data_IF_651180064747
#
_entry.id   IF_651180064747
#
_cell.length_a   1.000
_cell.length_b   1.000
_cell.length_c   1.000
_cell.angle_alpha   90.00
_cell.angle_beta   90.00
_cell.angle_gamma   90.00
#
_symmetry.space_group_name_H-M   'P 1'
#
loop_
_entity.id
_entity.type
_entity.pdbx_description
1 polymer ?
#
# COMPACT_ATOMS: atom_id res chain seq x y z
N UNK A 1 13.08 -11.86 10.06
CA UNK A 1 13.60 -11.61 9.12
C UNK A 1 13.04 -9.98 8.46
N UNK A 2 13.61 -9.06 7.79
CA UNK A 2 12.91 -8.40 7.04
C UNK A 2 13.85 -8.15 5.60
N UNK A 3 13.39 -9.06 4.73
CA UNK A 3 13.69 -9.63 3.38
C UNK A 3 13.36 -8.24 1.94
N UNK A 4 14.32 -7.50 2.04
CA UNK A 4 14.33 -6.27 0.99
C UNK A 4 14.66 -4.90 1.86
N UNK A 5 15.25 -4.99 2.84
CA UNK A 5 15.36 -4.20 3.88
C UNK A 5 15.99 -2.66 3.35
N UNK A 6 17.08 -2.37 2.27
CA UNK A 6 16.74 -1.40 1.98
C UNK A 6 16.40 -0.88 0.96
N UNK A 7 14.75 -1.32 0.96
CA UNK A 7 13.34 -0.69 0.27
C UNK A 7 12.84 0.08 1.07
N UNK A 8 12.43 1.47 0.63
CA UNK A 8 11.66 2.14 1.59
C UNK A 8 10.93 1.90 2.43
N UNK A 9 10.25 0.72 1.78
CA UNK A 9 9.17 0.27 3.06
C UNK A 9 9.57 -0.59 4.10
N UNK A 10 10.89 -1.54 3.59
CA UNK A 10 11.89 -2.23 4.53
C UNK A 10 12.20 -1.26 5.38
N UNK A 11 12.77 -0.10 5.43
CA UNK A 11 13.14 0.84 6.11
C UNK A 11 12.13 1.51 7.01
N UNK A 12 10.97 1.78 6.50
CA UNK A 12 9.77 2.18 7.13
C UNK A 12 9.32 0.91 8.18
N UNK A 13 9.06 0.07 7.92
CA UNK A 13 8.52 -1.14 8.71
C UNK A 13 10.03 -1.40 9.96
N UNK A 14 10.61 -1.27 9.22
CA UNK A 14 12.34 -1.62 10.66
C UNK A 14 12.04 -0.74 11.80
N UNK A 15 11.55 0.54 11.49
CA UNK A 15 11.13 1.75 12.02
C UNK A 15 9.93 1.25 13.36
N UNK A 16 9.04 1.34 12.41
CA UNK A 16 7.85 1.16 13.42
C UNK A 16 7.60 -0.16 14.22
N UNK A 17 8.78 -1.57 13.98
CA UNK A 17 8.88 -2.60 14.45
C UNK A 17 9.79 -2.17 15.99
N UNK A 18 10.84 -1.47 15.95
CA UNK A 18 11.67 -0.60 16.84
C UNK A 18 10.29 -0.09 17.85
N UNK A 19 9.65 0.07 17.62
CA UNK A 19 8.15 1.03 18.56
C UNK A 19 7.12 0.24 19.01
N UNK A 20 7.29 -0.78 18.26
CA UNK A 20 5.91 -1.94 18.63
C UNK A 20 6.24 -3.07 19.64
N UNK A 21 5.43 -3.95 20.14
CA UNK A 21 5.86 -5.01 20.96
C UNK A 21 7.16 -5.92 20.23
N UNK A 22 7.30 -5.60 19.27
CA UNK A 22 8.60 -6.93 19.04
C UNK A 22 9.69 -6.19 18.87
N UNK A 23 10.00 -4.74 19.23
CA UNK A 23 10.86 -4.10 19.23
C UNK A 23 12.33 -5.04 20.16
N UNK A 24 11.81 -5.88 21.02
CA UNK A 24 12.78 -6.48 21.50
C UNK A 24 13.16 -8.07 20.81
N UNK A 25 13.12 -7.96 19.75
CA UNK A 25 13.41 -9.31 18.92
C UNK A 25 14.52 -9.29 18.13
N UNK A 26 15.10 -10.57 17.73
CA UNK A 26 16.09 -10.33 16.78
C UNK A 26 15.84 -10.23 15.56
N UNK A 27 16.60 -9.20 14.77
CA UNK A 27 15.91 -8.12 13.17
C UNK A 27 17.34 -8.89 12.09
N UNK A 28 17.17 -9.76 11.80
CA UNK A 28 17.86 -9.53 10.79
C UNK A 28 17.59 -9.26 9.29
N UNK A 29 18.61 -8.15 8.71
CA UNK A 29 17.90 -7.60 7.55
C UNK A 29 18.66 -7.92 6.39
N UNK A 30 18.26 -8.33 5.51
CA UNK A 30 18.37 -9.23 3.84
C UNK A 30 18.19 -8.87 3.01
N UNK A 31 19.13 -8.51 1.75
CA UNK A 31 18.48 -7.80 0.47
C UNK A 31 19.11 -8.78 -0.59
N UNK A 32 18.66 -8.23 -1.64
CA UNK A 32 19.40 -8.63 -2.73
C UNK A 32 20.80 -8.43 -2.88
N UNK A 33 21.88 -9.01 -3.66
CA UNK A 33 23.14 -9.23 -4.09
C UNK A 33 23.41 -7.56 -4.32
N UNK A 34 23.13 -6.72 -4.92
CA UNK A 34 23.21 -5.31 -4.98
C UNK A 34 23.29 -4.41 -4.06
N UNK A 35 22.27 -4.82 -2.87
CA UNK A 35 21.69 -4.16 -1.83
C UNK A 35 22.90 -4.70 -0.35
N UNK A 36 23.75 -5.60 -0.31
CA UNK A 36 24.52 -6.84 0.39
C UNK A 36 25.39 -5.93 0.62
N UNK A 37 25.74 -5.47 2.08
CA UNK A 37 27.15 -4.61 2.56
C UNK A 37 26.82 -3.58 2.40
N UNK A 38 25.04 -2.74 2.59
CA UNK A 38 24.97 -1.77 2.77
C UNK A 38 24.74 -1.29 4.43
N UNK A 39 25.35 -0.04 5.14
CA UNK A 39 25.61 0.48 6.49
C UNK A 39 23.80 0.29 6.51
N UNK A 40 23.34 -0.04 7.25
CA UNK A 40 21.87 0.90 7.84
C UNK A 40 21.94 1.10 9.56
N UNK A 41 20.94 1.57 10.02
CA UNK A 41 20.93 1.06 11.48
C UNK A 41 19.63 0.46 11.97
N UNK A 42 19.75 -0.32 12.90
CA UNK A 42 18.84 -1.17 13.86
C UNK A 42 18.49 -1.14 15.08
N UNK A 43 17.73 -0.76 15.83
CA UNK A 43 17.64 -0.61 17.07
C UNK A 43 18.50 0.53 17.89
N UNK A 44 19.02 1.29 17.31
CA UNK A 44 19.97 2.31 17.57
C UNK A 44 21.60 1.79 17.42
N UNK A 45 21.53 0.83 16.48
CA UNK A 45 23.02 0.26 16.96
C UNK A 45 23.37 -0.07 15.11
N UNK A 46 24.52 0.25 14.90
CA UNK A 46 25.19 -0.17 13.10
C UNK A 46 24.76 -1.62 12.80
N UNK A 47 23.99 -1.41 11.80
CA UNK A 47 23.74 -2.74 10.87
C UNK A 47 24.16 -2.90 9.52
N UNK A 48 24.58 -4.17 9.41
CA UNK A 48 24.94 -4.49 7.90
C UNK A 48 23.70 -5.39 6.84
N UNK A 49 22.94 -4.91 6.06
CA UNK A 49 21.85 -5.62 5.25
C UNK A 49 23.10 -6.77 4.54
N UNK A 50 22.49 -8.20 4.88
CA UNK A 50 23.10 -9.49 4.75
C UNK A 50 22.31 -9.52 3.20
N UNK A 51 23.42 -10.60 2.33
CA UNK A 51 22.82 -11.34 1.38
C UNK A 51 21.87 -12.75 1.77
N UNK A 52 20.79 -12.55 1.50
CA UNK A 52 19.96 -13.82 1.12
C UNK A 52 20.61 -15.41 1.20
N UNK A 53 20.71 -15.95 1.52
CA UNK A 53 21.63 -17.41 1.81
C UNK A 53 20.49 -18.26 2.30
N UNK A 54 20.96 -20.28 1.87
CA UNK A 54 19.66 -21.09 2.43
C UNK A 54 19.56 -20.96 3.91
N UNK A 55 20.50 -20.46 4.81
CA UNK A 55 20.03 -20.69 6.10
C UNK A 55 19.31 -19.37 6.62
N UNK A 56 19.52 -17.83 6.04
CA UNK A 56 18.61 -17.14 6.23
C UNK A 56 17.05 -17.30 7.06
N UNK A 57 16.51 -17.69 6.69
CA UNK A 57 15.23 -18.26 7.32
C UNK A 57 14.85 -18.82 8.00
N UNK A 58 16.21 -19.60 8.71
CA UNK A 58 16.23 -20.68 9.70
C UNK A 58 16.27 -19.93 11.06
N UNK A 59 15.26 -20.73 12.28
CA UNK A 59 14.86 -20.18 13.19
C UNK A 59 13.81 -18.71 13.13
N UNK A 60 13.60 -17.97 12.10
CA UNK A 60 12.36 -16.97 11.55
C UNK A 60 11.14 -17.33 12.24
N UNK A 61 10.91 -16.39 12.97
CA UNK A 61 9.65 -16.84 13.52
C UNK A 61 8.02 -15.88 12.33
N UNK A 62 8.99 -14.90 11.77
CA UNK A 62 8.08 -14.12 11.09
C UNK A 62 9.07 -13.76 10.18
N UNK A 63 8.95 -13.22 8.79
CA UNK A 63 9.61 -13.06 7.55
C UNK A 63 8.94 -12.06 6.95
N UNK A 64 8.61 -10.87 6.84
CA UNK A 64 8.59 -9.86 6.22
C UNK A 64 8.98 -9.74 4.45
N UNK A 65 8.18 -9.84 4.02
CA UNK A 65 9.04 -9.60 2.12
C UNK A 65 8.25 -7.84 1.78
N UNK A 66 9.31 -7.15 1.85
CA UNK A 66 9.37 -5.82 0.97
C UNK A 66 10.47 -5.42 0.36
N UNK A 67 10.74 -6.34 -0.71
CA UNK A 67 12.11 -5.69 -1.79
C UNK A 67 10.56 -6.32 -2.91
N UNK A 68 11.40 -6.78 -4.29
CA UNK A 68 10.64 -6.57 -5.37
C UNK A 68 9.80 -7.83 -5.98
N UNK A 69 9.04 -8.10 -6.36
CA UNK A 69 7.87 -9.25 -6.79
C UNK A 69 8.67 -10.27 -6.83
N UNK A 70 9.35 -9.83 -7.68
CA UNK A 70 10.85 -11.00 -8.27
C UNK A 70 11.39 -11.59 -7.33
N UNK A 71 12.02 -10.63 -6.13
CA UNK A 71 12.88 -10.73 -4.96
C UNK A 71 11.88 -11.48 -3.76
N UNK A 72 10.51 -11.32 -3.51
CA UNK A 72 9.60 -11.52 -2.50
C UNK A 72 9.38 -13.33 -3.59
N UNK A 73 9.30 -13.64 -4.46
CA UNK A 73 9.47 -15.25 -4.84
C UNK A 73 10.19 -15.85 -5.00
N UNK A 74 11.36 -15.26 -4.36
CA UNK A 74 12.56 -16.03 -4.62
C UNK A 74 12.42 -16.24 -2.89
N UNK A 75 12.32 -15.44 -2.23
CA UNK A 75 12.33 -15.84 -0.68
C UNK A 75 11.41 -16.74 -0.47
N UNK A 76 9.73 -16.68 -1.09
CA UNK A 76 8.99 -17.71 -0.51
C UNK A 76 9.14 -18.83 -0.35
N UNK A 77 9.88 -19.68 -0.91
CA UNK A 77 9.92 -21.06 -0.77
C UNK A 77 11.00 -21.20 0.20
N UNK A 78 11.94 -20.71 0.63
CA UNK A 78 12.74 -20.69 1.56
C UNK A 78 12.68 -20.34 2.92
N UNK A 79 11.65 -19.61 2.82
CA UNK A 79 10.78 -18.90 4.28
C UNK A 79 9.75 -20.11 4.66
N UNK A 80 9.02 -20.55 3.67
CA UNK A 80 7.85 -21.47 4.00
C UNK A 80 8.78 -23.04 4.46
N UNK A 81 9.78 -23.15 3.96
CA UNK A 81 10.81 -24.77 4.13
C UNK A 81 11.39 -24.67 6.03
N UNK A 82 11.25 -23.04 6.36
CA UNK A 82 11.97 -23.20 7.22
C UNK A 82 10.88 -22.41 8.84
N UNK A 83 9.56 -22.59 8.20
CA UNK A 83 8.48 -22.67 9.26
C UNK A 83 7.74 -21.18 9.21
N UNK A 84 8.54 -20.18 9.34
CA UNK A 84 8.20 -18.87 9.32
C UNK A 84 6.64 -18.43 8.89
N UNK A 85 6.51 -17.39 9.82
CA UNK A 85 4.82 -16.81 9.03
C UNK A 85 5.34 -15.98 8.14
N UNK A 86 4.73 -15.92 7.14
CA UNK A 86 5.23 -14.74 5.66
C UNK A 86 4.13 -13.87 6.19
N UNK A 87 4.54 -12.12 5.85
CA UNK A 87 4.00 -10.99 6.01
C UNK A 87 5.01 -10.24 4.35
N UNK A 88 4.00 -10.58 3.65
CA UNK A 88 4.47 -10.16 2.40
C UNK A 88 3.89 -9.23 1.59
N UNK A 89 4.11 -7.75 1.35
CA UNK A 89 4.27 -6.85 0.72
C UNK A 89 4.62 -6.47 -0.64
N UNK A 90 5.25 -7.16 -1.10
CA UNK A 90 5.88 -7.52 -2.13
C UNK A 90 5.21 -7.97 -3.12
N UNK A 91 3.51 -8.57 -3.15
CA UNK A 91 2.53 -9.17 -3.86
C UNK A 91 3.16 -10.59 -4.45
N UNK A 92 3.88 -10.95 -3.96
CA UNK A 92 4.94 -12.43 -4.47
C UNK A 92 3.39 -13.64 -4.16
N UNK A 93 2.72 -13.28 -2.88
CA UNK A 93 1.64 -14.34 -2.61
C UNK A 93 0.54 -14.03 -3.10
N UNK A 94 0.16 -13.07 -3.70
CA UNK A 94 -1.40 -12.23 -4.01
C UNK A 94 -2.06 -13.25 -4.66
N UNK A 95 -1.53 -14.43 -5.84
CA UNK A 95 -1.92 -15.46 -6.58
C UNK A 95 -1.43 -16.35 -6.30
N UNK A 96 -1.18 -16.85 -5.21
CA UNK A 96 -0.74 -17.81 -4.39
C UNK A 96 -1.98 -18.66 -3.64
N UNK A 97 -2.71 -19.62 -3.98
CA UNK A 97 -3.38 -20.61 -3.50
C UNK A 97 -3.43 -20.50 -1.36
N UNK A 98 -2.29 -20.48 -1.12
CA UNK A 98 -1.88 -20.46 0.43
C UNK A 98 -1.58 -19.24 0.35
N UNK A 99 -1.48 -18.24 -0.13
CA UNK A 99 -1.75 -16.22 0.29
C UNK A 99 -3.28 -16.05 0.75
N UNK A 100 -3.02 -15.52 2.14
CA UNK A 100 -4.35 -15.15 2.29
C UNK A 100 -4.30 -13.49 2.76
N UNK A 101 -5.44 -13.00 1.86
CA UNK A 101 -5.45 -11.35 2.02
C UNK A 101 -5.50 -10.55 2.61
N UNK A 102 -4.48 -9.45 3.21
CA UNK A 102 -4.77 -9.29 4.98
C UNK A 102 -4.81 -7.20 4.27
N UNK A 103 -5.51 -6.57 5.18
CA UNK A 103 -5.23 -5.17 5.26
C UNK A 103 -6.14 -4.95 6.87
N UNK A 104 -5.87 -4.08 7.52
CA UNK A 104 -6.89 -3.40 8.94
C UNK A 104 -7.86 -3.89 9.18
N UNK A 105 -8.74 -4.36 9.69
CA UNK A 105 -10.05 -4.95 9.87
C UNK A 105 -10.81 -5.56 8.89
N UNK A 106 -10.24 -6.09 8.13
CA UNK A 106 -10.47 -7.06 6.78
C UNK A 106 -11.45 -8.05 7.34
N UNK A 107 -11.42 -8.86 8.57
CA UNK A 107 -12.47 -9.81 8.70
C UNK A 107 -13.82 -9.08 9.41
N UNK A 108 -13.50 -8.00 9.68
CA UNK A 108 -14.80 -6.92 10.19
C UNK A 108 -15.66 -6.71 8.94
N UNK A 109 -14.99 -5.84 8.07
CA UNK A 109 -15.52 -5.47 7.02
C UNK A 109 -16.13 -6.41 5.70
N UNK A 110 -15.37 -7.86 5.75
CA UNK A 110 -15.89 -9.06 5.10
C UNK A 110 -16.73 -9.98 5.58
N UNK A 111 -16.60 -10.02 7.31
CA UNK A 111 -17.30 -10.77 7.91
C UNK A 111 -16.75 -12.28 7.29
N UNK A 112 -15.33 -12.37 7.19
CA UNK A 112 -15.11 -13.54 6.63
C UNK A 112 -13.69 -13.58 7.46
N UNK A 113 -13.57 -14.69 8.32
CA UNK A 113 -12.40 -14.86 9.91
C UNK A 113 -10.85 -15.45 8.54
N UNK A 114 -9.68 -14.64 8.92
CA UNK A 114 -8.44 -15.47 8.55
C UNK A 114 -8.73 -17.22 9.13
N UNK A 115 -8.15 -17.70 7.95
CA UNK A 115 -8.04 -19.45 8.25
C UNK A 115 -7.12 -19.47 9.90
N UNK A 116 -7.60 -20.31 10.39
CA UNK A 116 -6.53 -20.77 11.21
C UNK A 116 -5.39 -21.55 10.59
N UNK A 117 -4.37 -21.53 11.42
CA UNK A 117 -3.20 -22.35 10.94
C UNK A 117 -2.65 -21.38 8.90
N UNK A 118 -2.94 -20.31 8.88
CA UNK A 118 -3.00 -19.37 7.46
C UNK A 118 -1.35 -18.45 8.17
N UNK A 119 -0.16 -19.17 7.12
CA UNK A 119 1.15 -18.63 7.51
C UNK A 119 1.68 -17.89 6.20
N UNK A 120 1.07 -17.70 5.47
CA UNK A 120 1.43 -16.46 4.40
C UNK A 120 0.06 -15.51 4.20
N UNK A 121 0.58 -13.93 4.19
CA UNK A 121 -0.54 -12.73 4.54
C UNK A 121 0.01 -12.10 3.23
N UNK A 122 -0.63 -11.63 2.27
CA UNK A 122 -0.60 -10.67 1.42
C UNK A 122 -0.92 -9.35 1.52
N UNK A 123 0.02 -8.48 1.70
CA UNK A 123 -0.58 -7.24 2.65
C UNK A 123 -1.12 -6.29 1.36
N UNK A 124 -2.08 -5.97 1.74
CA UNK A 124 -2.32 -5.22 0.38
C UNK A 124 -1.83 -3.46 0.36
N UNK A 125 -1.49 -3.30 -1.18
CA UNK A 125 -0.99 -1.92 -1.65
C UNK A 125 -2.14 -0.68 -0.23
N UNK A 126 -1.50 0.45 -0.72
CA UNK A 126 -1.84 1.70 -0.01
C UNK A 126 -3.75 1.26 -1.15
N UNK A 127 -3.16 1.46 -2.37
CA UNK A 127 -4.49 1.74 -3.40
C UNK A 127 -5.34 0.33 -3.17
N UNK A 128 -5.08 -0.86 -2.94
CA UNK A 128 -5.77 -2.00 -2.30
C UNK A 128 -6.42 -1.44 -1.61
N UNK A 129 -5.94 -1.23 -0.59
CA UNK A 129 -6.68 -0.56 1.17
C UNK A 129 -7.47 0.37 0.70
N UNK A 130 -7.44 1.27 0.22
CA UNK A 130 -7.74 2.69 -0.04
C UNK A 130 -9.43 2.26 -1.14
N UNK A 131 -9.29 1.80 -1.69
CA UNK A 131 -10.32 0.97 -2.82
C UNK A 131 -11.29 -0.24 -2.03
N UNK A 132 -10.74 -1.07 -1.27
CA UNK A 132 -11.57 -2.47 -0.76
C UNK A 132 -12.24 -1.75 0.66
N UNK A 133 -11.54 -1.02 1.30
CA UNK A 133 -12.03 -0.01 2.67
C UNK A 133 -13.28 0.62 2.13
N UNK A 134 -12.95 1.84 1.49
CA UNK A 134 -14.08 2.27 1.25
C UNK A 134 -15.27 1.40 0.38
N UNK A 135 -15.02 0.91 -0.76
CA UNK A 135 -16.08 -0.43 -0.62
C UNK A 135 -16.85 -1.07 -0.42
N UNK A 136 -16.32 -1.49 1.01
CA UNK A 136 -16.75 -2.61 1.75
C UNK A 136 -17.33 -1.70 2.79
N UNK A 137 -17.21 -0.32 3.02
CA UNK A 137 -17.66 0.77 3.84
C UNK A 137 -19.31 1.18 3.76
N UNK A 138 -19.09 1.35 2.09
CA UNK A 138 -20.11 1.33 1.39
C UNK A 138 -21.36 0.34 1.02
N UNK A 139 -20.67 -0.54 1.12
CA UNK A 139 -21.64 -1.74 0.39
C UNK A 139 -22.71 -2.12 1.63
N UNK A 140 -22.54 -1.63 2.96
CA UNK A 140 -24.30 -1.45 3.49
C UNK A 140 -25.24 -0.60 3.03
N UNK A 141 -25.17 0.04 2.36
CA UNK A 141 -25.70 1.13 1.91
C UNK A 141 -26.39 1.25 0.10
N UNK A 142 -25.77 -0.24 -0.32
CA UNK A 142 -26.77 -0.64 -1.51
C UNK A 142 -25.60 -0.06 -2.33
N UNK A 143 -23.83 0.15 -2.15
CA UNK A 143 -22.84 0.40 -3.25
C UNK A 143 -23.44 -0.46 -4.83
N UNK A 144 -23.80 0.43 -5.83
CA UNK A 144 -23.79 -0.12 -7.07
C UNK A 144 -22.96 0.02 -8.06
N UNK A 145 -21.77 1.22 -7.97
CA UNK A 145 -20.84 1.49 -8.66
C UNK A 145 -20.12 2.39 -7.85
N UNK A 146 -18.47 2.40 -7.84
CA UNK A 146 -17.89 2.59 -7.41
C UNK A 146 -16.83 3.24 -8.96
N UNK A 147 -16.40 4.32 -9.23
CA UNK A 147 -15.25 5.15 -9.60
C UNK A 147 -13.87 6.04 -9.14
N UNK A 148 -12.74 5.46 -9.12
CA UNK A 148 -11.97 6.02 -8.55
C UNK A 148 -10.39 6.37 -8.95
N UNK A 149 -10.31 7.33 -8.61
CA UNK A 149 -9.08 7.55 -9.24
C UNK A 149 -7.54 7.46 -8.19
N UNK A 150 -6.87 6.97 -8.59
CA UNK A 150 -5.31 6.88 -7.71
C UNK A 150 -4.28 7.74 -8.06
N UNK A 151 -3.96 8.72 -7.09
CA UNK A 151 -2.89 9.73 -7.21
C UNK A 151 -1.61 9.19 -7.03
N UNK A 152 -0.39 8.35 -8.04
CA UNK A 152 0.37 7.61 -7.32
C UNK A 152 1.77 8.32 -7.50
N UNK A 153 2.33 8.27 -6.37
CA UNK A 153 3.92 9.22 -6.08
C UNK A 153 5.10 8.29 -6.80
N UNK A 154 6.09 9.14 -6.93
CA UNK A 154 7.17 8.59 -7.25
C UNK A 154 7.77 7.22 -6.09
N UNK A 155 7.50 7.50 -5.29
CA UNK A 155 7.88 6.94 -4.35
C UNK A 155 7.66 5.54 -4.24
N UNK A 156 6.78 4.74 -4.82
CA UNK A 156 6.10 3.73 -5.34
C UNK A 156 6.99 2.42 -6.51
N UNK A 157 7.84 3.54 -7.32
CA UNK A 157 9.26 3.31 -7.67
C UNK A 157 10.82 3.09 -7.06
N UNK A 158 10.04 3.31 -5.49
CA UNK A 158 11.24 3.07 -4.58
C UNK A 158 12.25 4.47 -4.60
N UNK A 159 13.53 4.34 -4.05
CA UNK A 159 14.60 4.91 -3.89
C UNK A 159 14.84 5.88 -5.04
N UNK A 160 14.62 5.19 -6.67
CA UNK A 160 15.34 5.32 -7.85
C UNK A 160 14.14 6.39 -8.70
N UNK A 161 12.93 6.43 -8.22
CA UNK A 161 12.15 6.97 -8.57
C UNK A 161 11.90 8.29 -8.16
N UNK A 162 12.11 8.38 -6.48
CA UNK A 162 11.99 9.80 -5.82
C UNK A 162 13.80 10.61 -6.73
N UNK A 163 14.70 9.66 -6.34
CA UNK A 163 16.16 10.81 -7.32
C UNK A 163 15.67 11.08 -8.90
N UNK A 164 15.29 10.02 -9.41
CA UNK A 164 14.69 10.79 -10.87
C UNK A 164 13.63 11.79 -10.89
N UNK A 165 12.87 12.07 -9.68
CA UNK A 165 12.05 12.97 -9.91
C UNK A 165 12.56 14.29 -9.20
N UNK A 166 13.72 13.85 -8.47
CA UNK A 166 14.51 15.41 -8.22
C UNK A 166 15.12 15.83 -9.29
N UNK A 167 16.63 15.09 -9.39
CA UNK A 167 17.29 15.18 -10.80
C UNK A 167 16.50 15.83 -12.17
N UNK A 168 15.20 15.53 -12.20
CA UNK A 168 14.22 16.14 -13.51
C UNK A 168 13.68 17.67 -12.70
N UNK A 169 13.38 17.81 -11.62
CA UNK A 169 13.13 18.79 -11.11
C UNK A 169 14.31 20.04 -11.50
N UNK A 170 15.54 19.48 -10.85
CA UNK A 170 16.10 20.25 -10.95
C UNK A 170 16.68 20.47 -12.39
N UNK A 171 16.89 19.75 -13.22
CA UNK A 171 17.07 19.81 -14.47
C UNK A 171 16.13 21.18 -15.07
N UNK A 172 14.52 20.73 -15.05
CA UNK A 172 13.75 21.56 -15.45
C UNK A 172 14.10 23.15 -14.98
N UNK A 173 14.38 23.08 -13.64
CA UNK A 173 14.54 24.49 -12.87
C UNK A 173 16.12 25.68 -13.35
N UNK A 174 17.03 24.55 -14.00
CA UNK A 174 18.36 25.12 -14.52
C UNK A 174 17.81 24.94 -15.91
N UNK A 175 17.41 24.86 -16.57
CA UNK A 175 16.86 24.55 -18.38
C UNK A 175 18.35 23.88 -18.63
N UNK A 176 18.62 22.47 -18.41
CA UNK A 176 19.24 21.66 -18.75
C UNK A 176 18.03 20.65 -19.56
N UNK A 177 18.44 19.69 -20.16
CA UNK A 177 17.98 18.20 -21.11
C UNK A 177 17.63 17.60 -19.85
N UNK A 178 16.05 17.21 -19.99
CA UNK A 178 15.27 16.30 -19.04
C UNK A 178 15.77 15.08 -19.07
N UNK A 179 16.47 14.29 -18.14
CA UNK A 179 16.79 12.35 -18.15
C UNK A 179 15.61 11.73 -17.74
N UNK A 180 15.26 10.59 -18.32
CA UNK A 180 14.27 9.81 -18.17
C UNK A 180 14.56 8.43 -17.69
N UNK A 181 15.03 8.37 -16.89
CA UNK A 181 16.15 7.07 -16.33
C UNK A 181 14.97 5.74 -15.68
N UNK A 182 13.97 6.51 -14.95
CA UNK A 182 12.98 5.17 -14.35
C UNK A 182 12.04 5.41 -14.81
N UNK A 183 11.54 6.64 -15.47
CA UNK A 183 9.91 6.34 -16.17
C UNK A 183 9.88 6.42 -17.76
N UNK A 184 10.87 6.55 -18.19
CA UNK A 184 11.33 6.51 -20.27
C UNK A 184 10.73 8.16 -20.51
N UNK A 185 10.70 9.09 -19.42
CA UNK A 185 9.68 10.21 -19.94
C UNK A 185 9.28 10.90 -18.59
N UNK A 186 9.38 12.26 -19.14
CA UNK A 186 9.43 13.55 -18.15
C UNK A 186 7.89 13.02 -16.91
N UNK A 187 8.85 13.15 -15.47
CA UNK A 187 7.64 12.56 -14.68
C UNK A 187 7.34 14.52 -13.28
N UNK A 188 8.68 15.34 -13.47
CA UNK A 188 8.65 16.51 -13.21
C UNK A 188 7.82 17.28 -13.66
N UNK A 189 6.98 18.06 -12.83
CA UNK A 189 5.61 18.60 -13.27
C UNK A 189 4.64 18.30 -14.44
N UNK A 190 4.26 16.79 -14.31
CA UNK A 190 3.81 16.02 -15.44
C UNK A 190 2.94 15.02 -15.00
N UNK A 191 1.50 14.85 -15.27
CA UNK A 191 0.60 13.73 -14.79
C UNK A 191 0.24 12.80 -15.65
N UNK A 192 0.26 11.69 -15.20
CA UNK A 192 0.76 10.36 -16.54
C UNK A 192 -0.24 9.38 -16.34
N UNK A 193 -0.92 9.07 -17.43
CA UNK A 193 -1.71 7.81 -17.55
C UNK A 193 -1.08 6.40 -17.80
N UNK A 194 0.70 6.56 -18.27
CA UNK A 194 1.59 5.47 -18.66
C UNK A 194 2.64 5.88 -18.77
N UNK A 195 3.69 5.42 -18.18
CA UNK A 195 5.33 5.98 -18.30
C UNK A 195 5.78 5.52 -19.83
N UNK A 196 6.90 5.95 -19.90
CA UNK A 196 7.76 5.87 -21.33
C UNK A 196 7.88 4.48 -21.56
N UNK A 197 8.20 3.61 -23.36
CA UNK A 197 8.16 2.64 -23.72
C UNK A 197 9.47 2.06 -22.92
N UNK A 198 10.79 2.68 -22.51
CA UNK A 198 12.09 2.15 -21.80
C UNK A 198 11.63 2.16 -20.22
N UNK A 199 10.34 2.63 -19.61
CA UNK A 199 10.47 2.52 -18.19
C UNK A 199 10.20 0.94 -17.78
N UNK A 200 10.70 0.85 -17.04
CA UNK A 200 10.51 -0.04 -15.89
C UNK A 200 9.28 -0.38 -14.76
N UNK A 201 8.63 1.06 -15.04
CA UNK A 201 7.77 0.52 -14.34
C UNK A 201 6.34 0.46 -14.96
N UNK A 202 5.10 0.24 -14.78
CA UNK A 202 4.16 0.02 -15.52
C UNK A 202 2.69 -0.09 -15.07
N UNK A 203 2.19 1.48 -15.04
CA UNK A 203 0.91 1.81 -14.18
C UNK A 203 -0.02 1.05 -14.47
N UNK A 204 -0.23 0.49 -15.49
CA UNK A 204 -1.27 -0.97 -16.02
C UNK A 204 -0.86 -2.09 -15.49
N UNK A 205 0.24 -2.44 -15.33
CA UNK A 205 0.68 -4.26 -14.51
C UNK A 205 0.06 -3.60 -13.01
N UNK A 206 0.55 -2.25 -12.16
CA UNK A 206 -0.24 -1.81 -10.95
C UNK A 206 -1.45 -1.96 -10.76
N UNK A 207 -2.15 -1.51 -11.92
CA UNK A 207 -3.40 -0.87 -11.59
C UNK A 207 -4.20 -2.86 -11.83
N UNK A 208 -3.55 -3.51 -12.08
CA UNK A 208 -4.24 -5.12 -12.46
C UNK A 208 -3.91 -5.29 -11.17
N UNK A 209 -2.75 -5.24 -10.45
CA UNK A 209 -2.30 -6.22 -9.09
C UNK A 209 -3.52 -5.29 -8.06
N UNK A 210 -3.72 -4.00 -8.03
CA UNK A 210 -4.59 -3.53 -7.11
C UNK A 210 -6.47 -4.13 -7.66
N UNK A 211 -6.34 -4.32 -8.47
CA UNK A 211 -7.67 -4.88 -9.05
C UNK A 211 -7.58 -6.41 -8.21
N UNK A 212 -6.82 -7.31 -8.23
CA UNK A 212 -6.84 -8.52 -8.00
C UNK A 212 -6.73 -8.21 -6.58
N UNK A 213 -6.13 -7.77 -5.60
CA UNK A 213 -5.66 -7.31 -3.97
C UNK A 213 -8.03 -6.89 -3.71
N UNK A 214 -8.30 -5.76 -4.43
CA UNK A 214 -9.84 -5.44 -4.69
C UNK A 214 -10.89 -6.66 -4.54
N UNK A 215 -10.61 -7.60 -5.57
CA UNK A 215 -11.18 -8.58 -5.99
C UNK A 215 -10.99 -10.14 -4.39
N UNK A 216 -10.06 -9.83 -4.43
CA UNK A 216 -9.88 -10.66 -3.13
C UNK A 216 -10.21 -10.52 -2.08
N UNK A 217 -10.67 -9.09 -1.86
CA UNK A 217 -11.25 -8.81 -0.58
C UNK A 217 -13.09 -8.73 -0.86
N UNK A 218 -12.95 -8.37 -1.89
CA UNK A 218 -14.99 -8.42 -1.99
C UNK A 218 -15.69 -9.51 -2.70
N UNK A 219 -14.88 -10.61 -2.95
CA UNK A 219 -15.43 -11.94 -3.27
C UNK A 219 -16.65 -12.14 -4.05
N UNK A 220 -17.31 -12.60 -4.00
CA UNK A 220 -18.99 -12.76 -4.86
C UNK A 220 -19.49 -11.05 -4.41
N UNK A 221 -19.09 -10.82 -3.99
CA UNK A 221 -19.34 -9.06 -3.45
C UNK A 221 -19.05 -8.05 -4.73
N UNK A 222 -17.83 -8.45 -5.33
CA UNK A 222 -17.75 -7.62 -6.64
C UNK A 222 -18.46 -7.57 -7.96
N UNK A 223 -19.43 -8.49 -8.00
CA UNK A 223 -20.13 -8.70 -9.22
C UNK A 223 -21.63 -8.12 -8.33
N UNK A 224 -21.87 -7.74 -7.45
CA UNK A 224 -23.19 -6.75 -7.43
C UNK A 224 -22.78 -4.94 -7.32
N UNK A 225 -21.37 -4.94 -6.93
CA UNK A 225 -20.80 -3.79 -6.68
C UNK A 225 -19.59 -3.62 -8.10
N UNK A 226 -20.41 -2.60 -9.50
CA UNK A 226 -19.21 -2.12 -10.73
C UNK A 226 -18.09 -1.14 -10.18
N UNK A 227 -16.84 -1.61 -10.05
CA UNK A 227 -16.15 -1.36 -9.67
C UNK A 227 -14.84 -0.50 -10.67
N UNK A 228 -14.78 0.49 -10.63
CA UNK A 228 -13.78 1.10 -12.32
C UNK A 228 -12.82 2.22 -11.25
N UNK A 229 -11.40 1.81 -12.04
CA UNK A 229 -10.30 2.10 -11.21
C UNK A 229 -9.48 2.69 -12.25
N UNK A 230 -8.86 4.00 -12.18
CA UNK A 230 -7.86 4.64 -12.86
C UNK A 230 -7.07 4.90 -12.19
N UNK A 231 -5.36 4.71 -12.04
CA UNK A 231 -4.09 5.13 -11.77
C UNK A 231 -3.44 5.99 -12.32
N UNK A 232 -3.55 7.23 -11.73
CA UNK A 232 -2.27 8.51 -12.74
C UNK A 232 -1.22 8.74 -11.67
N UNK A 233 -0.23 8.85 -12.46
CA UNK A 233 1.32 9.66 -11.99
C UNK A 233 0.88 10.73 -11.63
N UNK A 234 1.47 11.08 -10.21
CA UNK A 234 1.63 12.72 -10.16
C UNK A 234 2.52 12.94 -9.62
N UNK A 235 3.62 14.35 -9.91
CA UNK A 235 5.29 14.31 -9.18
C UNK A 235 5.34 14.60 -7.89
N UNK A 236 4.98 13.48 -6.91
CA UNK A 236 4.84 14.39 -5.94
C UNK A 236 5.80 12.71 -5.10
N UNK A 237 6.49 12.91 -4.31
CA UNK A 237 7.86 12.19 -3.64
C UNK A 237 6.47 11.16 -3.18
N UNK A 238 6.38 11.49 -1.49
CA UNK A 238 5.32 10.78 -1.02
C UNK A 238 4.14 10.95 -0.88
N UNK A 239 3.39 9.97 -0.05
CA UNK A 239 1.64 10.09 0.02
C UNK A 239 0.76 9.81 -1.52
N UNK A 240 0.00 9.23 -1.27
CA UNK A 240 -1.02 8.57 -2.20
C UNK A 240 -2.08 9.56 -1.53
N UNK A 241 -3.01 9.98 -2.60
CA UNK A 241 -4.30 10.59 -2.84
C UNK A 241 -4.97 9.82 -3.58
N UNK A 242 -6.54 10.32 -3.65
CA UNK A 242 -7.58 9.32 -4.14
C UNK A 242 -8.99 10.73 -4.43
N UNK A 243 -9.50 10.22 -5.98
CA UNK A 243 -10.76 10.69 -5.60
C UNK A 243 -11.53 9.84 -6.02
N UNK A 244 -13.06 9.51 -5.45
CA UNK A 244 -13.76 8.94 -5.67
C UNK A 244 -15.28 9.36 -5.79
N UNK A 245 -16.19 8.51 -6.79
CA UNK A 245 -17.62 8.73 -6.94
C UNK A 245 -18.39 7.34 -6.98
N UNK A 246 -19.07 7.35 -5.85
CA UNK A 246 -20.04 6.06 -5.62
C UNK A 246 -21.52 6.72 -6.11
N UNK A 247 -21.92 5.51 -6.44
CA UNK A 247 -23.49 5.43 -6.96
C UNK A 247 -24.30 4.53 -5.73
N UNK A 248 -25.49 5.08 -4.88
CA UNK A 248 -25.57 4.20 -3.49
C UNK A 248 -27.24 4.06 -4.22
N UNK A 249 -27.43 2.75 -3.83
CA UNK A 249 -28.79 2.27 -3.78
C UNK A 249 -30.08 3.22 -3.10
N UNK A 250 -29.96 3.40 -1.61
CA UNK A 250 -30.30 3.72 -0.71
C UNK A 250 -29.73 5.30 -0.48
N UNK A 251 -31.22 6.24 -0.18
CA UNK A 251 -31.08 7.68 0.32
C UNK A 251 -30.40 7.72 1.81
N UNK A 252 -29.12 7.93 1.49
CA UNK A 252 -28.15 8.18 3.02
C UNK A 252 -28.26 9.48 3.29
N UNK A 253 -27.83 9.83 4.23
CA UNK A 253 -26.96 11.15 4.90
C UNK A 253 -25.60 11.11 5.05
N UNK A 254 -25.04 12.22 4.89
CA UNK A 254 -23.43 12.03 5.16
C UNK A 254 -22.77 11.88 5.89
N UNK A 255 -24.02 11.72 7.17
CA UNK A 255 -23.16 12.06 8.53
C UNK A 255 -23.29 9.91 8.50
N UNK A 256 -24.37 9.36 8.10
CA UNK A 256 -24.10 7.82 7.60
C UNK A 256 -22.96 7.21 6.96
N UNK A 257 -23.05 8.42 6.28
CA UNK A 257 -21.56 7.56 5.17
C UNK A 257 -20.26 8.30 6.05
N UNK A 258 -20.06 9.31 6.89
CA UNK A 258 -19.36 9.59 7.41
C UNK A 258 -19.11 8.63 8.80
N UNK A 259 -19.90 7.58 9.12
CA UNK A 259 -20.24 6.81 10.45
C UNK A 259 -19.87 5.38 9.73
N UNK A 260 -20.00 5.23 8.42
CA UNK A 260 -20.01 4.05 8.07
C UNK A 260 -18.37 4.03 7.65
N UNK A 261 -17.75 5.03 7.19
CA UNK A 261 -16.13 5.18 6.68
C UNK A 261 -15.39 4.87 8.46
N UNK A 262 -15.26 5.59 9.12
CA UNK A 262 -14.78 5.78 10.35
C UNK A 262 -15.20 4.54 10.75
N UNK A 263 -16.35 3.62 10.55
CA UNK A 263 -16.51 2.40 11.42
C UNK A 263 -14.88 1.26 10.47
N UNK A 264 -15.16 1.65 9.01
CA UNK A 264 -14.62 0.67 8.38
C UNK A 264 -12.72 1.13 8.53
N UNK A 265 -12.50 2.10 9.52
CA UNK A 265 -10.81 2.39 9.37
C UNK A 265 -10.66 3.60 9.13
N UNK A 266 -11.72 4.57 8.33
CA UNK A 266 -10.79 5.33 7.95
C UNK A 266 -11.04 6.85 9.29
N UNK A 267 -9.66 7.66 9.25
CA UNK A 267 -10.05 9.02 9.72
C UNK A 267 -10.76 9.73 9.14
N UNK A 268 -11.66 10.25 9.51
CA UNK A 268 -12.78 11.27 8.71
C UNK A 268 -12.98 12.76 9.24
N UNK A 269 -12.65 13.33 8.76
CA UNK A 269 -11.65 14.91 9.06
C UNK A 269 -13.75 15.31 9.46
N UNK A 270 -13.30 16.60 9.99
CA UNK A 270 -14.76 16.84 11.12
C UNK A 270 -14.86 18.29 9.57
N UNK A 271 -16.06 18.61 9.73
CA UNK A 271 -16.61 19.90 9.03
C UNK A 271 -16.05 20.94 9.07
N UNK A 272 -15.42 21.53 8.17
CA UNK A 272 -14.75 22.84 8.11
C UNK A 272 -13.42 22.68 8.21
N UNK A 273 -12.98 21.71 8.35
CA UNK A 273 -11.42 21.12 8.53
C UNK A 273 -10.87 20.79 6.95
N UNK A 274 -9.26 21.35 6.61
CA UNK A 274 -8.69 21.15 5.62
C UNK A 274 -8.51 19.57 4.87
N UNK A 275 -9.26 19.65 4.19
CA UNK A 275 -9.43 17.74 3.24
C UNK A 275 -7.99 17.60 3.64
N UNK A 276 -8.08 16.06 3.39
CA UNK A 276 -6.56 15.31 3.73
C UNK A 276 -5.67 15.71 2.17
N UNK A 277 -4.56 15.75 2.25
CA UNK A 277 -3.49 16.00 1.73
C UNK A 277 -2.42 14.57 1.45
N UNK A 278 -1.72 14.39 0.92
CA UNK A 278 -0.31 13.65 0.72
C UNK A 278 0.43 14.39 1.58
N UNK A 279 0.60 15.50 1.52
CA UNK A 279 1.59 16.27 2.87
C UNK A 279 0.91 15.80 4.14
N UNK A 280 -0.29 16.57 4.41
CA UNK A 280 -0.78 16.30 5.34
C UNK A 280 -0.47 14.79 6.62
N UNK A 281 -1.36 13.71 5.30
CA UNK A 281 -0.92 12.59 6.08
C UNK A 281 0.47 11.87 6.26
N UNK A 282 1.29 12.82 5.88
CA UNK A 282 2.62 12.43 5.93
C UNK A 282 2.95 11.48 7.58
N UNK A 283 3.17 10.31 7.56
CA UNK A 283 4.16 9.63 8.84
C UNK A 283 2.69 9.20 9.97
N UNK A 284 0.99 9.19 8.45
CA UNK A 284 0.23 9.08 9.41
C UNK A 284 0.05 7.14 9.23
N UNK A 285 -0.94 6.65 10.21
CA UNK A 285 -0.63 4.67 10.16
C UNK A 285 -2.27 4.76 9.52
N UNK A 286 -3.11 5.84 8.83
CA UNK A 286 -4.26 5.85 8.82
C UNK A 286 -4.99 6.02 7.47
N UNK A 287 -5.62 5.74 6.65
CA UNK A 287 -6.32 5.92 5.69
C UNK A 287 -7.11 7.58 5.80
N UNK A 288 -6.63 8.56 5.48
CA UNK A 288 -7.45 9.43 5.63
C UNK A 288 -8.64 9.74 4.58
N UNK A 289 -10.18 10.85 5.24
CA UNK A 289 -10.91 10.98 4.53
C UNK A 289 -11.32 12.46 4.85
N UNK A 290 -12.01 13.33 3.52
CA UNK A 290 -12.56 14.08 3.87
C UNK A 290 -14.24 14.29 3.77
N UNK A 291 -14.22 15.19 3.76
CA UNK A 291 -16.42 15.40 4.04
C UNK A 291 -16.67 14.87 2.48
N UNK A 292 -17.50 13.61 2.67
CA UNK A 292 -18.15 13.25 1.38
C UNK A 292 -19.31 14.63 1.27
N UNK A 293 -19.37 14.89 -0.17
CA UNK A 293 -19.98 15.80 -1.09
C UNK A 293 -20.88 14.62 -1.74
N UNK A 294 -22.10 15.60 -1.71
CA UNK A 294 -23.16 14.65 -2.85
C UNK A 294 -22.98 14.99 -4.39
N UNK A 295 -23.06 14.77 -5.05
CA UNK A 295 -22.91 14.87 -6.45
C UNK A 295 -24.23 15.90 -6.98
N UNK A 296 -23.62 17.08 -7.94
CA UNK A 296 -24.78 18.08 -8.04
C UNK A 296 -25.30 17.73 -9.29
N UNK A 297 -25.21 16.71 -9.88
CA UNK A 297 -25.37 16.52 -11.00
C UNK A 297 -26.73 15.06 -11.19
N UNK A 298 -26.40 14.11 -9.85
CA UNK A 298 -27.20 12.38 -10.26
C UNK A 298 -27.35 12.78 -8.11
N UNK A 299 -28.84 12.35 -8.27
CA UNK A 299 -29.01 12.07 -7.12
C UNK A 299 -28.46 10.73 -6.73
N UNK A 300 -28.62 10.33 -5.20
CA UNK A 300 -28.09 8.68 -4.82
C UNK A 300 -26.36 8.54 -5.00
N UNK A 301 -25.58 10.01 -5.78
CA UNK A 301 -24.07 9.57 -5.83
C UNK A 301 -23.56 10.97 -4.99
N UNK A 302 -22.12 10.27 -4.29
CA UNK A 302 -21.59 10.79 -3.49
C UNK A 302 -20.29 11.11 -4.08
N UNK A 303 -19.21 12.02 -3.74
CA UNK A 303 -17.95 12.44 -4.17
C UNK A 303 -17.16 12.32 -2.45
N UNK A 304 -16.08 11.30 -2.74
CA UNK A 304 -14.86 11.25 -1.93
C UNK A 304 -13.46 11.59 -2.14
N UNK A 305 -12.62 12.35 -1.06
CA UNK A 305 -11.91 12.76 -1.70
C UNK A 305 -10.70 11.80 -0.23
N UNK A 306 -9.79 11.15 -0.40
CA UNK A 306 -8.56 10.91 0.70
C UNK A 306 -7.37 10.93 0.17
N UNK A 307 -6.80 10.72 1.43
CA UNK A 307 -4.99 10.26 0.98
C UNK A 307 -4.55 9.68 2.16
N UNK A 308 -3.43 8.71 2.53
CA UNK A 308 -2.65 7.97 2.80
C UNK A 308 -0.82 8.22 2.78
N UNK A 309 -0.18 8.29 3.84
CA UNK A 309 1.02 7.63 3.44
C UNK A 309 1.24 6.72 3.11
N UNK A 310 1.70 6.47 1.70
CA UNK A 310 1.56 5.13 1.28
C UNK A 310 2.73 3.97 1.15
N UNK A 311 3.89 4.40 2.50
CA UNK A 311 4.74 3.44 2.69
C UNK A 311 4.42 3.40 4.12
N UNK A 312 4.01 3.91 5.09
CA UNK A 312 3.93 3.79 6.28
C UNK A 312 2.38 2.85 6.81
N UNK A 313 1.25 3.58 5.83
CA UNK A 313 0.03 2.56 5.83
C UNK A 313 0.45 0.83 5.71
N UNK A 314 0.69 0.69 4.90
CA UNK A 314 1.21 -0.68 4.86
C UNK A 314 1.77 -1.21 5.65
N UNK A 315 3.48 -0.92 6.18
CA UNK A 315 4.05 -1.51 7.30
C UNK A 315 3.23 -1.06 8.36
N UNK A 316 2.47 -0.28 9.16
CA UNK A 316 2.40 -0.79 10.03
C UNK A 316 1.14 -1.54 9.92
N UNK A 317 0.67 -1.92 8.81
CA UNK A 317 -0.85 -2.75 8.82
C UNK A 317 -0.27 -4.26 9.23
N UNK A 318 1.21 -4.53 8.84
CA UNK A 318 1.79 -5.57 8.75
C UNK A 318 2.73 -5.58 10.08
N UNK A 319 3.08 -4.47 10.77
CA UNK A 319 3.19 -4.58 12.18
C UNK A 319 2.13 -5.15 13.05
N UNK A 320 1.17 -4.90 12.85
CA UNK A 320 -0.25 -5.12 14.30
C UNK A 320 -0.36 -6.56 13.62
N UNK A 321 -0.70 -7.13 12.28
CA UNK A 321 -0.24 -8.89 11.92
C UNK A 321 0.60 -9.40 12.63
N UNK A 322 1.45 -8.76 12.83
CA UNK A 322 3.06 -9.25 13.13
C UNK A 322 2.37 -9.76 14.66
N UNK A 323 1.98 -8.80 15.61
CA UNK A 323 1.57 -8.45 16.71
C UNK A 323 0.54 -9.32 17.25
N UNK A 324 -0.75 -8.95 16.36
CA UNK A 324 -1.45 -10.28 16.15
C UNK A 324 -1.42 -11.84 16.30
N UNK A 325 -0.57 -12.28 15.62
CA UNK A 325 0.02 -13.27 15.12
C UNK A 325 0.73 -13.83 16.07
N UNK A 326 1.66 -13.17 17.48
CA UNK A 326 2.36 -13.51 18.26
C UNK A 326 1.58 -13.20 19.40
N UNK A 327 0.16 -13.20 20.25
CA UNK A 327 -0.39 -13.12 21.20
C UNK A 327 -0.92 -14.24 21.40
#
# INVERSE_FOLDING_TARGET
VIAGASSLLGGELKSLLEESRLAAWDLRLVDEEQAAGLLTEAAGEPAVIQRVEEDTFHGARIAFLTGSSKFGRQCLGPARQAGATIIDFSHASLSDPDGTPWFPKIEHLTGRSVAKGARTFSVFSPGGMAVATLALALRRHGLQRLVMALYWPVSEAGREGIEDLETQTSQLLTFQRVGHRVFGTQTAFNLLSRYGEESQQDLRARLLEIRAEVSAAMGDAEEDAKISLNLIHVPVFYGMAFSACADLAATVDREALEESCRAAGFVVQASGEPPPSNVSVAGETSLYLGEPVKDAGREGSWWFWGACDNLRVPAWSGVKLAEWLTT
#
